data_IF_854189668774
#
_entry.id   IF_854189668774
#
_cell.length_a   1.000
_cell.length_b   1.000
_cell.length_c   1.000
_cell.angle_alpha   90.00
_cell.angle_beta   90.00
_cell.angle_gamma   90.00
#
_symmetry.space_group_name_H-M   'P 1'
#
loop_
_entity.id
_entity.type
_entity.pdbx_description
1 polymer ?
#
# COMPACT_ATOMS: atom_id res chain seq x y z
N UNK A 1 18.37 0.94 -10.84
CA UNK A 1 18.81 0.33 -9.50
C UNK A 1 17.91 -0.39 -8.59
N UNK A 2 18.64 -0.73 -7.76
CA UNK A 2 17.07 -1.25 -6.75
C UNK A 2 16.62 -0.59 -5.66
N UNK A 3 16.50 1.07 -5.34
CA UNK A 3 16.00 1.89 -4.87
C UNK A 3 14.92 1.94 -6.05
N UNK A 4 15.07 2.11 -6.88
CA UNK A 4 13.75 2.40 -8.05
C UNK A 4 12.72 1.32 -7.90
N UNK A 5 13.43 0.10 -8.15
CA UNK A 5 12.59 -1.28 -8.21
C UNK A 5 11.73 -1.31 -6.78
N UNK A 6 12.26 -1.25 -5.65
CA UNK A 6 12.01 -0.89 -4.27
C UNK A 6 10.64 -0.32 -4.56
N UNK A 7 10.66 0.66 -4.63
CA UNK A 7 9.39 1.96 -4.80
C UNK A 7 8.34 1.85 -6.01
N UNK A 8 8.93 1.16 -7.01
CA UNK A 8 7.80 0.62 -7.81
C UNK A 8 6.78 -0.63 -7.10
N UNK A 9 7.66 -1.45 -6.71
CA UNK A 9 6.94 -2.56 -5.82
C UNK A 9 6.61 -2.08 -4.76
N UNK A 10 6.56 -1.30 -3.98
CA UNK A 10 5.71 -0.84 -2.81
C UNK A 10 4.42 -0.48 -3.58
N UNK A 11 4.75 0.50 -4.40
CA UNK A 11 3.81 0.86 -4.95
C UNK A 11 2.38 0.09 -5.98
N UNK A 12 2.90 -1.18 -6.60
CA UNK A 12 1.85 -2.26 -7.14
C UNK A 12 1.18 -2.48 -6.15
N UNK A 13 2.08 -2.81 -5.08
CA UNK A 13 1.08 -3.72 -3.72
C UNK A 13 0.22 -2.76 -2.61
N UNK A 14 0.42 -2.23 -2.82
CA UNK A 14 -0.35 -0.99 -2.36
C UNK A 14 -1.73 -0.83 -3.37
N UNK A 15 -1.46 -0.42 -4.99
CA UNK A 15 -2.62 -0.43 -5.50
C UNK A 15 -3.18 -1.86 -5.53
N UNK A 16 -2.93 -2.44 -5.47
CA UNK A 16 -3.38 -4.36 -5.21
C UNK A 16 -4.04 -4.49 -3.99
N UNK A 17 -3.55 -4.47 -2.59
CA UNK A 17 -3.97 -3.94 -1.65
C UNK A 17 -5.22 -2.95 -1.29
N UNK A 18 -5.26 -2.05 -1.89
CA UNK A 18 -6.77 -1.03 -1.92
C UNK A 18 -7.07 -1.27 -3.14
N UNK A 19 -7.47 -1.99 -4.03
CA UNK A 19 -8.38 -2.75 -4.83
C UNK A 19 -8.93 -3.49 -3.99
N UNK A 20 -8.57 -4.68 -3.20
CA UNK A 20 -9.15 -5.84 -2.73
C UNK A 20 -10.08 -5.30 -1.74
N UNK A 21 -9.51 -4.06 -0.97
CA UNK A 21 -10.20 -4.13 -0.25
C UNK A 21 -11.71 -2.47 0.00
N UNK A 22 -11.42 -2.15 -1.21
CA UNK A 22 -12.13 -1.36 -2.13
C UNK A 22 -11.99 0.44 -1.94
N UNK A 23 -10.71 0.18 -1.61
CA UNK A 23 -10.22 1.72 -1.22
C UNK A 23 -10.05 2.32 -2.33
N UNK A 24 -10.77 3.37 -3.29
CA UNK A 24 -10.78 3.84 -4.12
C UNK A 24 -10.73 5.47 -3.81
N UNK A 25 -11.26 6.55 -5.05
CA UNK A 25 -11.06 7.37 -5.12
C UNK A 25 -12.94 7.80 -4.42
N UNK A 26 -13.87 7.38 -4.63
CA UNK A 26 -15.02 6.90 -4.52
C UNK A 26 -15.51 6.93 -2.90
N UNK A 27 -14.57 6.14 -1.95
CA UNK A 27 -14.61 5.56 -0.77
C UNK A 27 -13.88 6.91 -0.30
N UNK A 28 -12.79 7.43 -0.90
CA UNK A 28 -12.33 9.09 -0.38
C UNK A 28 -13.24 9.94 -0.37
N UNK A 29 -14.16 9.90 -1.58
CA UNK A 29 -15.26 11.36 -1.47
C UNK A 29 -16.12 10.99 -0.23
N UNK A 30 -16.92 9.62 0.21
CA UNK A 30 -17.69 9.40 0.78
C UNK A 30 -17.41 9.27 2.15
N UNK A 31 -16.26 9.05 2.60
CA UNK A 31 -15.75 8.61 3.77
C UNK A 31 -14.19 8.84 3.99
N UNK A 32 -13.72 10.12 4.03
CA UNK A 32 -12.64 10.64 4.07
C UNK A 32 -11.66 9.69 4.81
N UNK A 33 -12.27 9.98 6.50
CA UNK A 33 -11.64 9.51 7.28
C UNK A 33 -11.32 7.93 7.30
N UNK A 34 -12.29 7.27 6.62
CA UNK A 34 -11.99 5.81 6.36
C UNK A 34 -11.25 5.25 5.46
N UNK A 35 -10.73 6.22 4.49
CA UNK A 35 -9.93 5.81 3.51
C UNK A 35 -8.63 6.58 3.53
N UNK A 36 -8.63 7.56 4.52
CA UNK A 36 -7.26 7.27 5.32
C UNK A 36 -6.67 6.65 6.17
N UNK A 37 -7.92 6.01 6.93
CA UNK A 37 -7.61 5.18 8.00
C UNK A 37 -6.84 3.84 7.00
N UNK A 38 -7.44 3.18 6.32
CA UNK A 38 -7.00 2.10 4.97
C UNK A 38 -5.99 2.28 4.20
N UNK A 39 -6.15 3.89 4.09
CA UNK A 39 -4.69 3.54 3.24
C UNK A 39 -3.32 3.42 3.99
N UNK A 40 -3.29 4.13 5.81
CA UNK A 40 -2.05 3.41 6.19
C UNK A 40 -2.41 2.33 6.57
N UNK A 41 -3.08 1.56 6.76
CA UNK A 41 -3.16 0.29 7.12
C UNK A 41 -2.23 -0.27 5.91
N UNK A 42 -2.86 -0.32 4.40
CA UNK A 42 -2.06 -0.46 3.38
C UNK A 42 -0.78 -0.31 3.33
N UNK A 43 -0.55 1.12 3.46
CA UNK A 43 0.82 1.36 3.59
C UNK A 43 1.71 0.50 4.48
N UNK A 44 1.40 0.25 5.49
CA UNK A 44 2.33 -0.13 6.61
C UNK A 44 2.35 -1.65 6.16
N UNK A 45 1.51 -2.10 5.76
CA UNK A 45 1.41 -3.70 5.24
C UNK A 45 2.82 -3.62 4.10
N UNK A 46 2.33 -3.17 3.09
CA UNK A 46 2.92 -2.94 1.88
C UNK A 46 4.76 -2.91 2.45
N UNK A 47 4.83 -1.89 3.50
CA UNK A 47 6.48 -1.33 3.65
C UNK A 47 6.70 -2.70 4.82
N UNK A 48 6.08 -3.49 5.16
CA UNK A 48 6.58 -4.68 6.58
C UNK A 48 6.52 -5.96 5.08
N UNK A 49 5.93 -5.95 4.13
CA UNK A 49 6.27 -6.80 3.06
C UNK A 49 7.62 -6.80 2.28
N UNK A 50 7.68 -5.33 1.74
CA UNK A 50 9.07 -5.25 1.22
C UNK A 50 10.48 -5.46 2.27
N UNK A 51 9.97 -4.86 3.65
CA UNK A 51 11.21 -5.24 4.90
C UNK A 51 11.69 -6.23 4.79
N UNK A 52 10.34 -7.16 4.95
CA UNK A 52 10.80 -8.73 5.23
C UNK A 52 11.45 -9.61 3.94
N UNK A 53 11.00 -8.99 2.47
CA UNK A 53 12.11 -9.75 1.85
C UNK A 53 12.96 -9.34 1.52
N UNK A 54 13.29 -7.91 2.27
CA UNK A 54 14.83 -7.74 2.10
C UNK A 54 15.50 -8.41 3.27
N UNK A 55 15.11 -9.01 4.22
CA UNK A 55 15.74 -9.17 5.34
C UNK A 55 15.71 -10.57 4.95
N UNK A 56 14.85 -11.30 4.19
CA UNK A 56 15.45 -12.85 4.38
C UNK A 56 16.52 -13.02 3.45
N UNK A 57 16.94 -11.90 3.05
CA UNK A 57 18.12 -12.12 1.83
C UNK A 57 19.10 -12.07 2.75
#
# INVERSE_FOLDING_TARGET
SSAASDVYKRQVLMKQMAEKQGVNENLKRQDQMKWVRLMINIKSSAEEIVVKNTIYM
#
